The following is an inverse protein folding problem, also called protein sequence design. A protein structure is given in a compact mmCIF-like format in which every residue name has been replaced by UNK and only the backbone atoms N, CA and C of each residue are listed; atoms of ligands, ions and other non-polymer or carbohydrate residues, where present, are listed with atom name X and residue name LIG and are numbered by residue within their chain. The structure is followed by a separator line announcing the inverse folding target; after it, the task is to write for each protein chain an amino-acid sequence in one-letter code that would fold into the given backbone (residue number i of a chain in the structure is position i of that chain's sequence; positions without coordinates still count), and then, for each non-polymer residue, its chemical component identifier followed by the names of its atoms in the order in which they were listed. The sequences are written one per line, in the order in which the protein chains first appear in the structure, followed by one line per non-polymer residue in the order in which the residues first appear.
data_IF_855052976446
#
_entry.id   IF_855052976446
#
_cell.length_a   1.000
_cell.length_b   1.000
_cell.length_c   1.000
_cell.angle_alpha   90.00
_cell.angle_beta   90.00
_cell.angle_gamma   90.00
#
_symmetry.space_group_name_H-M   'P 1'
#
loop_
_entity.id
_entity.type
_entity.pdbx_description
1 polymer ?
#
# COMPACT_ATOMS: atom_id res chain seq x y z
N UNK A 1 -26.95 -16.38 -6.48
CA UNK A 1 -26.14 -17.05 -5.87
C UNK A 1 -24.58 -17.12 -6.59
N UNK A 2 -24.23 -17.45 -7.62
CA UNK A 2 -22.93 -17.83 -8.04
C UNK A 2 -21.68 -16.43 -8.11
N UNK A 3 -22.16 -15.28 -8.89
CA UNK A 3 -21.59 -14.14 -8.84
C UNK A 3 -21.52 -13.63 -7.53
N UNK A 4 -22.08 -14.02 -6.08
CA UNK A 4 -21.76 -13.92 -5.12
C UNK A 4 -20.52 -14.72 -4.08
N UNK A 5 -20.52 -15.56 -4.60
CA UNK A 5 -19.93 -16.49 -4.10
C UNK A 5 -18.06 -16.39 -4.86
N UNK A 6 -18.17 -16.30 -6.19
CA UNK A 6 -17.13 -16.08 -7.29
C UNK A 6 -16.88 -14.39 -6.55
N UNK A 7 -17.30 -13.57 -5.86
CA UNK A 7 -16.78 -12.64 -5.69
C UNK A 7 -16.12 -12.46 -3.87
N UNK A 8 -17.39 -13.45 -3.60
CA UNK A 8 -16.47 -13.59 -1.99
C UNK A 8 -14.93 -14.40 -2.19
N UNK A 9 -14.62 -15.40 -3.28
CA UNK A 9 -13.77 -15.81 -3.47
C UNK A 9 -12.62 -14.76 -3.67
N UNK A 10 -12.94 -14.49 -4.85
CA UNK A 10 -11.82 -13.37 -5.40
C UNK A 10 -11.26 -12.45 -4.03
N UNK A 11 -12.29 -12.03 -3.45
CA UNK A 11 -11.86 -11.29 -2.20
C UNK A 11 -11.06 -11.78 -1.33
N UNK A 12 -11.07 -12.78 -0.95
CA UNK A 12 -10.38 -14.25 -0.43
C UNK A 12 -9.22 -14.07 -0.63
N UNK A 13 -8.89 -14.58 -2.11
CA UNK A 13 -7.73 -14.53 -2.32
C UNK A 13 -6.47 -13.27 -2.28
N UNK A 14 -7.39 -12.08 -2.84
CA UNK A 14 -6.69 -10.64 -2.71
C UNK A 14 -6.45 -10.53 -1.07
N UNK A 15 -6.91 -10.27 -0.21
CA UNK A 15 -6.67 -10.50 1.03
C UNK A 15 -5.72 -11.64 1.29
N UNK A 16 -6.14 -12.51 1.38
CA UNK A 16 -4.75 -13.78 1.63
C UNK A 16 -3.83 -13.94 1.06
N UNK A 17 -3.60 -13.23 -0.30
CA UNK A 17 -2.12 -12.61 -0.69
C UNK A 17 -1.66 -11.99 -0.35
N UNK A 18 -2.05 -10.51 0.10
CA UNK A 18 -1.77 -9.84 1.01
C UNK A 18 -1.07 -9.66 2.43
N UNK A 19 -1.90 -10.58 3.04
CA UNK A 19 -1.41 -11.38 4.34
C UNK A 19 0.14 -11.97 4.17
N UNK A 20 -0.43 -13.11 3.26
CA UNK A 20 0.89 -13.58 3.01
C UNK A 20 2.28 -12.74 2.61
N UNK A 21 2.04 -11.65 1.48
CA UNK A 21 3.14 -10.72 1.56
C UNK A 21 3.74 -10.40 2.37
N UNK A 22 2.71 -9.91 3.45
CA UNK A 22 3.53 -9.03 4.69
C UNK A 22 3.74 -9.94 5.68
N UNK A 23 3.52 -11.08 5.81
CA UNK A 23 4.26 -12.51 6.62
C UNK A 23 5.03 -13.09 6.12
N UNK A 24 5.57 -12.84 5.12
CA UNK A 24 6.72 -13.25 4.33
C UNK A 24 7.82 -11.43 4.54
N UNK A 25 7.33 -10.54 4.35
CA UNK A 25 8.20 -9.43 4.35
C UNK A 25 9.25 -9.31 5.86
N UNK A 26 10.33 -8.85 5.66
CA UNK A 26 10.94 -8.70 7.12
C UNK A 26 10.32 -7.28 7.61
N UNK A 27 10.26 -7.30 9.37
CA UNK A 27 9.25 -6.55 10.02
C UNK A 27 7.91 -6.41 9.89
N UNK A 28 7.24 -6.89 8.47
CA UNK A 28 6.09 -7.59 8.23
C UNK A 28 5.56 -5.93 8.20
N UNK A 29 5.94 -5.03 7.16
CA UNK A 29 5.52 -4.02 7.30
C UNK A 29 5.31 -3.91 5.69
N UNK A 30 3.68 -2.99 5.40
CA UNK A 30 3.60 -2.89 4.25
C UNK A 30 4.18 -1.88 3.28
N UNK A 31 5.55 -2.23 2.72
CA UNK A 31 6.05 -1.65 1.94
C UNK A 31 5.96 -1.37 0.63
N UNK A 32 6.25 -0.59 -0.39
CA UNK A 32 6.73 -0.12 -2.07
C UNK A 32 5.86 -0.15 -2.43
N UNK A 33 4.57 1.09 -2.01
CA UNK A 33 2.91 1.07 -2.53
C UNK A 33 3.09 2.13 -2.71
N UNK A 34 2.45 3.18 -3.31
CA UNK A 34 1.93 4.73 -3.15
C UNK A 34 1.53 4.84 -1.54
N UNK A 35 0.95 4.20 -1.05
CA UNK A 35 0.21 4.22 0.09
C UNK A 35 1.30 3.92 1.33
N UNK A 36 1.97 3.14 1.19
CA UNK A 36 2.96 3.17 1.88
C UNK A 36 4.20 4.68 2.01
N UNK A 37 4.19 5.69 1.55
CA UNK A 37 4.76 7.00 1.44
C UNK A 37 3.72 7.63 2.40
N UNK A 38 2.67 7.46 2.64
CA UNK A 38 1.51 8.51 3.30
C UNK A 38 2.55 8.67 4.96
N UNK A 39 2.39 10.29 5.04
CA UNK A 39 3.36 10.43 6.54
C UNK A 39 2.32 9.50 7.66
N UNK A 40 1.05 9.31 7.51
CA UNK A 40 0.05 8.38 8.12
C UNK A 40 0.74 7.44 9.05
N UNK A 41 1.37 6.36 7.43
CA UNK A 41 1.84 5.10 7.64
C UNK A 41 3.39 4.79 7.49
N UNK A 42 4.06 5.74 6.68
CA UNK A 42 5.92 6.42 7.08
C UNK A 42 6.17 6.81 8.14
N UNK A 43 5.82 6.22 9.18
CA UNK A 43 6.18 6.78 10.62
C UNK A 43 7.95 7.48 11.22
N UNK A 44 8.61 6.40 10.48
CA UNK A 44 9.93 6.26 10.02
C UNK A 44 10.86 7.57 9.05
N UNK A 45 10.19 7.92 8.41
CA UNK A 45 10.64 8.97 7.67
C UNK A 45 11.25 8.64 6.28
N UNK A 46 11.45 7.07 6.53
CA UNK A 46 11.65 6.29 5.05
C UNK A 46 11.40 7.17 3.86
N UNK A 47 12.54 7.42 2.93
CA UNK A 47 12.61 8.93 1.60
C UNK A 47 11.68 7.08 0.40
N UNK A 48 10.98 7.63 0.02
CA UNK A 48 10.55 6.79 -1.09
C UNK A 48 11.18 5.72 -2.01
N UNK A 49 10.85 5.16 -2.21
CA UNK A 49 11.54 4.33 -2.91
C UNK A 49 11.71 4.48 -4.57
N UNK A 50 10.66 4.67 -4.86
CA UNK A 50 10.18 5.57 -6.48
C UNK A 50 10.64 7.22 -6.81
N UNK A 51 10.98 7.84 -5.68
CA UNK A 51 11.18 9.37 -6.02
C UNK A 51 12.43 10.15 -5.08
N UNK A 52 12.69 8.78 -3.82
CA UNK A 52 13.39 9.92 -3.05
C UNK A 52 12.55 10.89 -1.92
N UNK A 53 11.36 11.31 -2.04
CA UNK A 53 11.06 12.10 -1.69
C UNK A 53 10.48 11.62 0.07
N UNK A 54 10.40 12.36 1.26
CA UNK A 54 10.33 12.06 2.40
C UNK A 54 9.00 11.96 2.77
N UNK A 55 8.37 11.14 3.86
CA UNK A 55 7.02 11.55 4.53
C UNK A 55 6.07 12.60 4.31
N UNK A 56 7.33 13.80 4.90
CA UNK A 56 6.71 15.50 5.40
C UNK A 56 7.24 16.07 4.11
N UNK A 57 7.12 15.73 3.26
CA UNK A 57 7.25 16.04 1.76
C UNK A 57 5.81 15.52 0.71
N UNK A 58 5.17 14.44 0.88
CA UNK A 58 4.00 13.96 0.66
C UNK A 58 2.71 14.39 1.82
N UNK A 59 3.41 15.66 1.98
CA UNK A 59 2.28 16.09 2.84
C UNK A 59 0.89 16.63 2.31
N UNK A 60 0.99 17.03 1.33
CA UNK A 60 0.05 17.35 0.53
C UNK A 60 0.16 16.29 -1.07
N UNK A 61 -0.34 15.44 -0.60
CA UNK A 61 -0.50 13.97 -1.25
C UNK A 61 -1.66 14.73 -2.57
N UNK A 62 -1.61 15.91 -3.29
CA UNK A 62 -2.79 16.72 -4.29
C UNK A 62 -1.57 16.01 -5.72
N UNK A 63 -2.43 15.01 -6.84
CA UNK A 63 -1.77 14.84 -7.39
C UNK A 63 -2.28 16.28 -8.01
N UNK A 64 -1.20 16.69 -9.23
CA UNK A 64 -1.21 17.88 -9.51
C UNK A 64 -1.70 17.07 -10.73
N UNK A 65 -2.93 17.95 -10.99
CA UNK A 65 -3.89 17.01 -12.35
C UNK A 65 -3.38 16.78 -13.30
N UNK A 66 -3.05 15.44 -13.71
CA UNK A 66 -2.13 15.19 -14.84
C UNK A 66 -3.46 15.83 -16.08
N UNK A 67 -3.34 16.65 -16.20
CA UNK A 67 -3.77 16.68 -18.01
C UNK A 67 -3.71 16.06 -19.20
#
# INVERSE_FOLDING_TARGET
MELFLFTIALLLVAVGGIAIKIWAKKDGKFAGTCASQSPFLNKEGEACGFCGKTPDQFANCNEETHS
#
